data_IF_214032601199
#
_entry.id   IF_214032601199
#
_cell.length_a   1.000
_cell.length_b   1.000
_cell.length_c   1.000
_cell.angle_alpha   90.00
_cell.angle_beta   90.00
_cell.angle_gamma   90.00
#
_symmetry.space_group_name_H-M   'P 1'
#
loop_
_entity.id
_entity.type
_entity.pdbx_description
1 polymer ?
#
# COMPACT_ATOMS: atom_id res chain seq x y z
N UNK A 1 17.55 8.19 -9.39
CA UNK A 1 17.46 8.56 -9.08
C UNK A 1 16.91 10.06 -8.95
N UNK A 2 17.54 11.33 -9.37
CA UNK A 2 16.96 12.71 -9.37
C UNK A 2 15.54 12.73 -10.47
N UNK A 3 16.61 11.92 -11.62
CA UNK A 3 15.31 11.51 -12.89
C UNK A 3 14.17 10.81 -12.36
N UNK A 4 14.11 9.75 -11.65
CA UNK A 4 13.03 9.25 -11.41
C UNK A 4 12.38 10.35 -10.45
N UNK A 5 12.60 10.99 -9.41
CA UNK A 5 11.82 11.53 -8.82
C UNK A 5 10.89 13.12 -9.73
N UNK A 6 11.89 13.24 -10.22
CA UNK A 6 11.25 14.22 -11.26
C UNK A 6 10.05 13.62 -12.22
N UNK A 7 10.41 12.68 -12.56
CA UNK A 7 9.14 11.84 -13.50
C UNK A 7 7.82 11.04 -12.66
N UNK A 8 8.19 11.12 -11.38
CA UNK A 8 6.81 10.61 -10.18
C UNK A 8 6.16 11.98 -10.06
N UNK A 9 6.91 13.12 -10.00
CA UNK A 9 6.35 14.58 -10.16
C UNK A 9 5.21 14.46 -11.25
N UNK A 10 5.97 14.42 -12.54
CA UNK A 10 5.28 15.20 -13.69
C UNK A 10 3.87 13.80 -13.58
N UNK A 11 4.39 12.50 -13.46
CA UNK A 11 2.87 11.88 -13.35
C UNK A 11 2.11 12.42 -12.94
N UNK A 12 2.11 12.73 -11.60
CA UNK A 12 1.53 13.07 -10.56
C UNK A 12 0.55 14.19 -11.18
N UNK A 13 1.10 14.82 -11.70
CA UNK A 13 0.83 16.49 -12.05
C UNK A 13 -0.42 16.00 -12.98
N UNK A 14 -0.41 15.00 -14.11
CA UNK A 14 -1.04 14.58 -14.91
C UNK A 14 -2.34 13.70 -14.00
N UNK A 15 -1.96 12.85 -13.32
CA UNK A 15 -2.65 12.06 -12.59
C UNK A 15 -3.82 13.04 -11.96
N UNK A 16 -3.05 14.27 -11.38
CA UNK A 16 -4.51 15.23 -10.84
C UNK A 16 -4.95 16.16 -11.30
N UNK A 17 -4.80 15.75 -12.48
CA UNK A 17 -5.01 16.88 -13.62
C UNK A 17 -5.07 18.60 -12.98
N UNK A 18 -3.77 18.46 -12.44
CA UNK A 18 -3.28 19.89 -11.50
C UNK A 18 -3.95 20.35 -10.83
N UNK A 19 -5.29 19.35 -10.06
CA UNK A 19 -5.44 19.45 -8.36
C UNK A 19 -4.80 19.49 -7.19
N UNK A 20 -3.67 19.01 -7.61
CA UNK A 20 -2.13 18.24 -6.74
C UNK A 20 -2.79 17.60 -6.20
N UNK A 21 -3.71 16.99 -6.18
CA UNK A 21 -4.20 15.76 -4.79
C UNK A 21 -4.59 15.00 -6.27
N UNK A 22 -4.03 13.42 -5.60
CA UNK A 22 -4.70 12.15 -6.37
C UNK A 22 -5.67 11.59 -5.32
N UNK A 23 -7.01 11.41 -6.53
CA UNK A 23 -8.37 10.93 -6.11
C UNK A 23 -8.06 9.63 -5.67
N UNK A 24 -8.65 8.69 -4.70
CA UNK A 24 -8.80 7.12 -4.54
C UNK A 24 -8.55 5.95 -5.85
N UNK A 25 -9.80 6.65 -7.03
CA UNK A 25 -9.73 6.06 -8.19
C UNK A 25 -8.64 6.08 -8.82
N UNK A 26 -7.91 7.09 -8.87
CA UNK A 26 -6.50 7.15 -9.68
C UNK A 26 -5.40 6.30 -8.53
N UNK A 27 -4.97 6.88 -7.14
CA UNK A 27 -4.53 5.84 -7.02
C UNK A 27 -4.64 4.52 -6.74
N UNK A 28 -5.96 3.83 -6.82
CA UNK A 28 -6.46 2.41 -6.49
C UNK A 28 -5.78 1.53 -8.02
N UNK A 29 -6.42 2.64 -9.46
CA UNK A 29 -5.87 1.81 -10.74
C UNK A 29 -4.75 2.32 -11.23
N UNK A 30 -4.15 3.20 -10.79
CA UNK A 30 -2.47 3.78 -11.38
C UNK A 30 -1.55 3.58 -10.94
N UNK A 31 -1.67 3.11 -9.42
CA UNK A 31 -0.39 2.88 -8.29
C UNK A 31 -0.37 1.29 -8.30
N UNK A 32 -1.81 0.56 -7.59
CA UNK A 32 -1.74 -0.26 -7.26
C UNK A 32 -2.31 -1.47 -8.18
N UNK A 33 -3.02 -0.54 -8.99
CA UNK A 33 -4.06 -1.57 -9.84
C UNK A 33 -4.60 -2.71 -9.28
N UNK A 34 -4.05 -4.38 -9.91
CA UNK A 34 -4.67 -5.12 -9.21
C UNK A 34 -3.75 -5.96 -8.48
N UNK A 35 -2.20 -5.81 -7.82
CA UNK A 35 -1.91 -6.33 -7.02
C UNK A 35 -2.01 -6.05 -5.48
N UNK A 36 -3.29 -5.38 -5.03
CA UNK A 36 -3.60 -5.44 -3.65
C UNK A 36 -4.82 -6.11 -3.76
N UNK A 37 -5.28 -6.51 -2.07
CA UNK A 37 -7.01 -6.21 -2.28
C UNK A 37 -7.54 -4.50 -2.05
N UNK A 38 -8.75 -4.69 -2.50
CA UNK A 38 -9.18 -3.42 -2.67
C UNK A 38 -9.51 -2.73 -1.32
N UNK A 39 -9.49 -3.56 -0.13
CA UNK A 39 -9.82 -3.15 1.14
C UNK A 39 -8.57 -2.80 1.91
N UNK A 40 -7.63 -2.93 1.53
CA UNK A 40 -6.07 -2.63 1.69
C UNK A 40 -5.78 -1.27 0.78
N UNK A 41 -6.17 -1.44 -0.25
CA UNK A 41 -5.83 0.02 -0.79
C UNK A 41 -6.54 0.99 -0.43
N UNK A 42 -7.98 1.17 0.48
CA UNK A 42 -8.80 1.52 0.92
C UNK A 42 -7.67 2.51 2.09
N UNK A 43 -7.40 1.37 2.54
CA UNK A 43 -7.18 1.76 4.34
C UNK A 43 -5.66 2.25 4.21
N UNK A 44 -4.97 1.58 2.76
CA UNK A 44 -3.61 2.75 2.71
C UNK A 44 -4.20 4.13 2.29
N UNK A 45 -4.82 4.54 1.28
CA UNK A 45 -5.30 5.63 0.77
C UNK A 45 -6.21 6.41 1.96
N UNK A 46 -6.21 6.11 3.08
CA UNK A 46 -6.80 6.88 4.22
C UNK A 46 -5.57 6.74 5.24
N UNK A 47 -5.26 5.84 5.69
CA UNK A 47 -4.19 6.18 6.23
C UNK A 47 -2.77 7.35 5.69
N UNK A 48 -2.84 7.81 4.55
CA UNK A 48 -2.12 9.06 3.86
C UNK A 48 -2.59 10.04 3.59
N UNK A 49 -4.13 9.95 3.45
CA UNK A 49 -4.84 11.09 3.18
C UNK A 49 -4.56 12.00 4.63
N UNK A 50 -4.87 13.28 4.06
CA UNK A 50 -4.87 14.43 5.62
C UNK A 50 -6.37 14.67 5.71
N UNK A 51 -7.06 14.35 6.72
CA UNK A 51 -9.00 14.59 6.95
C UNK A 51 -9.01 15.78 6.44
N UNK A 52 -8.24 16.68 6.37
CA UNK A 52 -8.68 17.92 5.74
C UNK A 52 -8.83 17.89 4.20
N UNK A 53 -8.33 17.20 3.61
CA UNK A 53 -7.85 16.80 1.79
C UNK A 53 -8.99 16.25 1.45
N UNK A 54 -8.98 16.60 0.61
CA UNK A 54 -10.05 15.38 -0.93
C UNK A 54 -9.17 13.80 -1.39
N UNK A 55 -8.45 14.25 -1.74
CA UNK A 55 -7.35 13.13 -2.09
C UNK A 55 -5.47 13.43 -1.35
N UNK A 56 -4.78 12.45 -1.78
CA UNK A 56 -3.13 12.16 -1.76
C UNK A 56 -2.07 13.25 -2.13
N UNK A 57 -1.38 13.93 -1.14
CA UNK A 57 -1.09 15.14 -1.58
C UNK A 57 0.30 14.31 -2.60
N UNK A 58 1.62 14.74 -3.58
CA UNK A 58 2.94 13.85 -3.72
C UNK A 58 3.60 13.49 -2.76
N UNK A 59 3.64 14.54 -1.60
CA UNK A 59 4.35 13.89 -0.50
C UNK A 59 3.95 12.86 0.35
N UNK A 60 2.38 12.99 0.65
CA UNK A 60 2.04 11.65 1.23
C UNK A 60 1.88 10.26 -0.09
N UNK A 61 1.99 10.52 -1.26
CA UNK A 61 2.07 9.30 -2.16
C UNK A 61 3.75 8.35 -2.38
N UNK A 62 4.63 9.62 -2.65
CA UNK A 62 6.27 9.79 -2.24
C UNK A 62 6.21 8.88 -0.41
N UNK A 63 5.89 9.50 0.68
CA UNK A 63 5.93 8.82 1.64
C UNK A 63 5.27 7.12 1.82
N UNK A 64 4.09 7.11 1.54
CA UNK A 64 3.35 5.94 0.66
C UNK A 64 4.57 4.84 0.51
N UNK A 65 4.99 4.83 -1.07
CA UNK A 65 5.88 4.35 -2.18
C UNK A 65 7.04 4.10 -1.10
N UNK A 66 7.78 4.89 -0.70
CA UNK A 66 8.83 5.32 0.13
C UNK A 66 9.00 4.13 1.18
N UNK A 67 8.35 3.83 1.43
CA UNK A 67 7.98 3.16 3.01
C UNK A 67 7.36 1.46 2.15
N UNK A 68 6.60 1.23 1.18
CA UNK A 68 6.52 -0.12 0.94
C UNK A 68 7.62 -0.11 -0.06
N UNK A 69 8.06 0.64 -0.67
CA UNK A 69 9.53 -0.22 -1.51
C UNK A 69 10.83 -0.22 -0.82
N UNK A 70 11.21 0.85 -0.04
CA UNK A 70 12.51 0.93 0.87
C UNK A 70 12.22 0.70 2.05
N UNK A 71 11.30 0.61 2.73
CA UNK A 71 11.56 0.55 4.00
C UNK A 71 11.92 -0.59 4.35
N UNK A 72 12.87 -0.96 5.34
CA UNK A 72 12.87 -1.78 5.96
C UNK A 72 11.43 -3.17 6.18
N UNK A 73 11.79 -4.37 6.68
CA UNK A 73 10.64 -5.27 6.80
C UNK A 73 10.10 -5.08 7.98
N UNK A 74 10.78 -4.58 8.97
CA UNK A 74 10.01 -4.31 10.49
C UNK A 74 9.36 -2.73 10.05
N UNK A 75 10.04 -1.78 9.17
CA UNK A 75 8.98 -0.58 8.98
C UNK A 75 7.59 -0.84 8.03
N UNK A 76 7.91 -1.56 7.17
CA UNK A 76 6.52 -2.47 6.36
C UNK A 76 5.30 -3.31 7.38
N UNK A 77 6.10 -3.78 8.58
CA UNK A 77 5.14 -4.93 9.20
C UNK A 77 4.64 -3.67 10.24
N UNK A 78 5.23 -2.34 10.58
CA UNK A 78 4.85 -1.21 11.69
C UNK A 78 3.32 -0.73 10.61
N UNK A 79 3.94 -0.32 8.94
CA UNK A 79 2.77 0.05 8.51
C UNK A 79 1.84 -0.76 8.30
N UNK A 80 1.72 -2.43 8.68
CA UNK A 80 0.64 -3.02 8.22
C UNK A 80 -0.26 -3.05 9.81
N UNK A 81 0.22 -2.94 11.02
CA UNK A 81 -0.43 -2.54 12.19
C UNK A 81 -0.82 -1.34 12.09
N UNK A 82 -0.08 0.07 11.11
CA UNK A 82 -0.81 0.81 11.38
C UNK A 82 -2.37 1.16 10.20
N UNK A 83 -2.43 0.31 9.35
CA UNK A 83 -3.86 -0.05 8.41
C UNK A 83 -4.68 -0.35 9.23
N UNK A 84 -4.32 -1.85 10.12
CA UNK A 84 -5.39 -2.05 11.05
C UNK A 84 -6.04 -1.14 12.15
N UNK A 85 -4.77 -0.25 12.87
CA UNK A 85 -5.62 0.29 13.66
C UNK A 85 -5.69 1.93 13.33
N UNK A 86 -6.23 2.12 12.09
CA UNK A 86 -6.88 3.48 11.48
C UNK A 86 -8.30 3.76 12.46
N UNK A 87 -8.64 3.11 12.67
CA UNK A 87 -10.21 3.45 13.73
C UNK A 87 -9.78 3.47 14.63
N UNK A 88 -8.64 3.38 15.17
CA UNK A 88 -8.71 3.24 17.12
C UNK A 88 -7.84 1.86 17.74
N UNK A 89 -8.56 1.58 18.31
CA UNK A 89 -8.21 0.33 19.45
C UNK A 89 -8.36 -0.42 18.52
N UNK A 90 -7.32 -1.66 18.26
CA UNK A 90 -7.19 -2.72 17.15
C UNK A 90 -7.74 -3.73 18.28
N UNK A 91 -8.28 -4.56 17.79
CA UNK A 91 -8.98 -5.98 18.69
C UNK A 91 -8.79 -7.17 17.59
N UNK A 92 -8.38 -8.39 17.76
CA UNK A 92 -7.81 -9.68 17.20
C UNK A 92 -9.08 -9.59 15.80
N UNK A 93 -10.15 -9.64 16.66
CA UNK A 93 -11.27 -9.94 16.21
C UNK A 93 -11.56 -8.88 14.43
N UNK A 94 -11.30 -7.59 14.74
CA UNK A 94 -11.15 -7.23 13.47
C UNK A 94 -9.84 -7.24 12.80
N UNK A 95 -8.88 -7.80 13.39
CA UNK A 95 -7.70 -8.10 12.12
C UNK A 95 -8.24 -9.61 11.15
N UNK A 96 -8.74 -10.48 12.13
CA UNK A 96 -9.56 -11.97 11.83
C UNK A 96 -10.45 -11.10 10.05
N UNK A 97 -11.25 -10.46 10.73
CA UNK A 97 -12.31 -10.07 9.77
C UNK A 97 -11.76 -9.28 8.59
N UNK A 98 -10.86 -8.20 8.48
CA UNK A 98 -10.41 -7.67 7.77
C UNK A 98 -9.07 -8.53 6.84
N UNK A 99 -8.79 -9.78 7.18
CA UNK A 99 -7.59 -10.87 6.60
C UNK A 99 -8.71 -11.29 6.10
N UNK A 100 -9.31 -11.56 6.49
CA UNK A 100 -11.03 -12.44 5.48
C UNK A 100 -11.61 -12.00 4.54
N UNK A 101 -11.93 -10.42 4.58
CA UNK A 101 -12.22 -9.31 3.75
C UNK A 101 -11.11 -9.51 2.19
N UNK A 102 -10.26 -9.41 2.56
CA UNK A 102 -8.73 -9.43 1.81
C UNK A 102 -8.64 -10.68 0.82
N UNK A 103 -9.41 -11.97 1.35
CA UNK A 103 -9.55 -13.43 0.80
C UNK A 103 -8.66 -14.25 1.79
N UNK A 104 -8.21 -14.14 2.37
CA UNK A 104 -7.23 -14.97 3.45
C UNK A 104 -8.20 -15.59 4.15
N UNK A 105 -7.58 -17.14 4.52
CA UNK A 105 -8.05 -18.25 5.13
C UNK A 105 -7.06 -18.42 6.33
N UNK A 106 -7.23 -17.81 7.53
CA UNK A 106 -6.91 -17.98 8.91
C UNK A 106 -6.64 -18.89 8.86
N UNK A 107 -4.84 -19.41 9.09
CA UNK A 107 -4.17 -20.93 9.74
C UNK A 107 -5.18 -21.19 11.29
N UNK A 108 -5.62 -21.78 11.51
CA UNK A 108 -5.82 -22.61 12.82
C UNK A 108 -4.73 -22.04 14.44
N UNK A 109 -3.78 -22.21 13.65
CA UNK A 109 -2.20 -21.54 14.15
C UNK A 109 -2.53 -20.32 14.80
N UNK A 110 -3.02 -19.72 14.01
CA UNK A 110 -3.51 -18.35 14.81
C UNK A 110 -4.62 -17.56 15.28
N UNK A 111 -5.71 -18.73 15.34
CA UNK A 111 -6.96 -18.69 16.42
C UNK A 111 -6.23 -18.48 17.85
N UNK A 112 -5.09 -18.98 18.32
CA UNK A 112 -4.49 -19.76 19.49
C UNK A 112 -3.43 -18.19 19.73
N UNK A 113 -2.97 -17.60 18.94
CA UNK A 113 -2.10 -16.20 19.55
C UNK A 113 -2.52 -15.00 20.18
N UNK A 114 -4.12 -14.93 20.06
CA UNK A 114 -4.37 -14.13 20.18
C UNK A 114 -5.70 -14.10 21.24
N UNK A 115 -6.61 -13.69 22.13
CA UNK A 115 -7.88 -14.14 22.65
C UNK A 115 -8.84 -13.47 22.16
N UNK A 116 -9.90 -14.02 21.84
CA UNK A 116 -10.83 -13.63 20.94
C UNK A 116 -11.34 -12.01 20.83
N UNK A 117 -11.58 -11.58 22.06
CA UNK A 117 -11.98 -9.74 22.52
C UNK A 117 -10.22 -9.57 22.57
N UNK A 118 -9.27 -9.87 22.69
CA UNK A 118 -7.83 -8.61 23.10
C UNK A 118 -7.37 -7.94 22.09
N UNK A 119 -6.94 -6.76 23.09
CA UNK A 119 -6.70 -5.82 22.29
C UNK A 119 -5.10 -5.97 21.71
N UNK A 120 -4.95 -6.05 20.16
CA UNK A 120 -4.04 -6.17 19.67
C UNK A 120 -2.68 -5.24 19.80
N UNK A 121 -1.80 -4.98 20.83
CA UNK A 121 -0.71 -3.52 20.80
C UNK A 121 0.10 -3.62 19.53
N UNK A 122 1.03 -3.00 19.32
CA UNK A 122 1.85 -3.24 18.45
C UNK A 122 3.12 -4.19 18.72
N UNK A 123 3.45 -4.02 19.74
CA UNK A 123 4.64 -5.13 20.24
C UNK A 123 4.37 -6.33 19.81
N UNK A 124 2.71 -6.57 20.52
CA UNK A 124 2.05 -7.93 20.25
C UNK A 124 2.14 -8.61 18.50
N UNK A 125 1.30 -7.13 17.56
CA UNK A 125 1.14 -7.41 16.60
C UNK A 125 2.99 -7.84 15.87
N UNK A 126 3.83 -6.64 16.23
CA UNK A 126 5.24 -7.40 15.34
C UNK A 126 5.41 -8.88 15.65
N UNK A 127 5.53 -8.94 17.04
CA UNK A 127 5.79 -10.80 17.68
C UNK A 127 5.03 -11.58 16.86
N UNK A 128 3.58 -11.67 16.61
CA UNK A 128 2.78 -12.49 16.03
C UNK A 128 3.72 -12.68 14.21
N UNK A 129 3.48 -11.25 13.92
CA UNK A 129 4.04 -11.36 12.46
C UNK A 129 5.63 -11.92 12.20
N UNK A 130 6.77 -11.76 13.49
CA UNK A 130 7.65 -12.40 13.51
C UNK A 130 7.72 -13.98 13.70
N UNK A 131 7.05 -14.10 14.70
CA UNK A 131 7.11 -15.70 14.55
C UNK A 131 6.28 -16.64 13.78
N UNK A 132 5.46 -15.85 13.01
CA UNK A 132 4.71 -16.62 11.81
C UNK A 132 5.44 -16.51 10.05
N UNK A 133 6.72 -15.78 10.22
CA UNK A 133 7.74 -15.55 9.13
C UNK A 133 7.29 -14.62 8.28
N UNK A 134 6.55 -14.23 8.32
CA UNK A 134 5.47 -12.78 7.45
C UNK A 134 4.61 -13.89 6.07
N UNK A 135 4.69 -15.20 6.34
CA UNK A 135 4.12 -16.09 5.40
C UNK A 135 2.55 -16.37 5.86
N UNK A 136 1.91 -15.64 7.04
CA UNK A 136 0.33 -15.96 7.45
C UNK A 136 -0.81 -15.61 6.47
N UNK A 137 -0.61 -14.82 5.63
CA UNK A 137 -1.93 -14.09 5.32
C UNK A 137 -1.10 -13.73 3.38
N UNK A 138 -2.12 -13.90 2.68
CA UNK A 138 -1.73 -13.13 1.46
C UNK A 138 -1.27 -11.38 1.54
N UNK A 139 -2.15 -10.96 2.85
CA UNK A 139 -1.33 -9.67 2.62
C UNK A 139 0.19 -9.42 3.62
N UNK A 140 0.71 -10.27 3.96
CA UNK A 140 1.67 -10.37 4.68
C UNK A 140 3.06 -10.94 3.63
N UNK A 141 2.24 -11.77 3.08
CA UNK A 141 2.88 -12.12 2.18
C UNK A 141 3.72 -11.34 0.68
N UNK A 142 2.33 -10.70 0.65
CA UNK A 142 2.79 -9.46 -0.76
C UNK A 142 3.40 -8.35 0.00
N UNK A 143 3.15 -7.81 1.45
CA UNK A 143 4.40 -7.22 1.77
C UNK A 143 5.50 -7.05 1.87
N UNK A 144 6.10 -8.60 2.45
CA UNK A 144 7.21 -9.00 2.51
C UNK A 144 8.05 -9.57 1.68
N UNK A 145 7.26 -9.99 0.56
CA UNK A 145 7.91 -10.72 -0.87
C UNK A 145 8.60 -9.83 -2.18
N UNK A 146 9.66 -9.40 -1.62
CA UNK A 146 10.71 -8.20 -2.65
C UNK A 146 10.72 -8.66 -4.12
N UNK A 147 10.18 -9.42 -4.36
CA UNK A 147 9.77 -9.97 -5.91
C UNK A 147 8.29 -9.26 -6.66
N UNK A 148 7.29 -9.24 -5.34
CA UNK A 148 6.10 -9.22 -5.82
C UNK A 148 6.22 -7.44 -5.72
N UNK A 149 7.16 -7.23 -4.62
CA UNK A 149 7.16 -5.16 -4.59
C UNK A 149 8.33 -4.94 -5.84
N UNK A 150 8.53 -5.62 -6.22
CA UNK A 150 10.08 -5.53 -7.47
C UNK A 150 8.95 -5.20 -8.11
N UNK A 151 7.82 -6.28 -9.00
CA UNK A 151 7.10 -6.15 -9.97
C UNK A 151 5.93 -4.96 -9.76
N UNK A 152 5.46 -4.63 -8.60
CA UNK A 152 4.59 -3.62 -8.68
C UNK A 152 5.45 -2.35 -9.01
N UNK A 153 6.66 -2.14 -8.10
CA UNK A 153 7.82 -1.06 -8.48
C UNK A 153 7.90 -1.09 -10.04
N UNK A 154 8.15 -2.18 -10.71
CA UNK A 154 8.23 -2.12 -11.87
C UNK A 154 6.75 -1.67 -12.71
N UNK A 155 5.85 -1.97 -12.41
CA UNK A 155 4.67 -1.81 -12.76
C UNK A 155 4.23 -0.62 -12.48
N UNK A 156 4.10 0.48 -11.59
CA UNK A 156 4.34 1.78 -10.79
C UNK A 156 5.08 2.47 -11.86
N UNK A 157 6.23 2.56 -11.88
CA UNK A 157 6.97 2.95 -12.88
C UNK A 157 7.07 2.99 -14.53
N UNK A 158 6.47 1.62 -15.17
CA UNK A 158 6.04 1.46 -17.09
C UNK A 158 4.72 2.28 -16.88
N UNK A 159 4.28 2.35 -15.92
CA UNK A 159 2.62 2.99 -16.54
C UNK A 159 3.46 4.85 -16.32
N UNK A 160 4.20 5.07 -14.85
CA UNK A 160 4.82 6.20 -15.15
C UNK A 160 5.16 6.54 -16.26
N UNK A 161 6.21 5.77 -17.01
CA UNK A 161 6.87 5.70 -18.11
C UNK A 161 6.24 5.65 -19.39
N UNK A 162 4.87 4.65 -20.09
CA UNK A 162 4.51 4.53 -20.65
C UNK A 162 3.60 5.47 -21.25
N UNK A 163 2.89 6.47 -20.15
CA UNK A 163 2.78 8.12 -20.42
C UNK A 163 4.00 9.11 -21.55
N UNK A 164 4.64 8.77 -21.13
CA UNK A 164 5.71 9.52 -21.93
C UNK A 164 6.28 9.06 -23.18
N UNK A 165 6.18 7.73 -23.29
CA UNK A 165 5.94 6.85 -24.62
C UNK A 165 5.21 7.31 -25.87
N UNK A 166 3.81 7.76 -25.17
CA UNK A 166 2.50 8.26 -25.87
C UNK A 166 2.71 9.32 -26.34
N UNK A 167 3.33 10.24 -25.46
CA UNK A 167 3.35 11.21 -26.09
C UNK A 167 4.86 11.81 -27.00
N UNK A 168 5.67 11.31 -26.36
CA UNK A 168 6.53 11.23 -27.11
C UNK A 168 6.57 10.75 -28.89
N UNK A 169 5.58 9.80 -29.39
CA UNK A 169 5.02 9.67 -30.42
C UNK A 169 4.52 9.86 -31.58
N UNK A 170 3.97 11.60 -30.70
CA UNK A 170 3.11 11.72 -31.76
C UNK A 170 3.81 13.57 -32.67
N UNK A 171 5.08 13.39 -32.71
CA UNK A 171 6.38 14.47 -33.43
C UNK A 171 6.37 14.26 -34.04
N UNK A 172 6.08 13.51 -35.04
CA UNK A 172 6.68 12.76 -36.90
C UNK A 172 5.18 12.40 -37.27
N UNK A 173 4.50 13.31 -38.34
CA UNK A 173 4.00 12.64 -39.26
C UNK A 173 2.96 14.43 -39.83
N UNK A 174 3.64 15.19 -40.20
CA UNK A 174 3.02 16.68 -41.26
C UNK A 174 4.45 17.29 -42.08
#
# INVERSE_FOLDING_TARGET
FQTDLERIEITFRELTNGTNELSYTNFKRDVFANFLPEKLVNRLYQLYMNSSRTGLSYKDLICCLGLIYYGTQKERMQLLYAIFTQTGILYWYDVEEFLRLCGDQLPKELENFFQKNEIVTQEKFLQWLEHNQGHTTTITDWLMDEQRLFELLTYTNDRIYDQYSILAGVTHCT
#
